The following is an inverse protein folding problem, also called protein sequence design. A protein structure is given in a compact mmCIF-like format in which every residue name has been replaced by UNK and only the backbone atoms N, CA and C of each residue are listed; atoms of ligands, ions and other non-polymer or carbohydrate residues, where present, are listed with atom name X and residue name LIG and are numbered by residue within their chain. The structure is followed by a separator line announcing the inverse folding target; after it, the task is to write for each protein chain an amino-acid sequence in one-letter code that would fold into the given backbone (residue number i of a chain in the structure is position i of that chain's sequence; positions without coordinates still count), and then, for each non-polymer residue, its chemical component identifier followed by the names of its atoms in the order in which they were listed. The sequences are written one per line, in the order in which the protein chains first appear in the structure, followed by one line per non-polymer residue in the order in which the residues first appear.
data_IF_248067205745
#
_entry.id   IF_248067205745
#
_cell.length_a   1.000
_cell.length_b   1.000
_cell.length_c   1.000
_cell.angle_alpha   90.00
_cell.angle_beta   90.00
_cell.angle_gamma   90.00
#
_symmetry.space_group_name_H-M   'P 1'
#
loop_
_entity.id
_entity.type
_entity.pdbx_description
1 polymer ?
#
# COMPACT_ATOMS: atom_id res chain seq x y z
N UNK A 1 5.00 14.19 -37.07
CA UNK A 1 5.20 14.00 -35.86
C UNK A 1 7.09 13.86 -35.27
N UNK A 2 7.51 13.52 -36.10
CA UNK A 2 8.80 12.93 -36.48
C UNK A 2 9.59 14.23 -36.39
N UNK A 3 9.25 15.11 -37.29
CA UNK A 3 9.95 16.34 -37.19
C UNK A 3 10.07 17.63 -36.76
N UNK A 4 8.93 17.15 -35.74
CA UNK A 4 8.66 17.97 -34.55
C UNK A 4 9.48 18.02 -33.12
N UNK A 5 10.03 16.63 -33.00
CA UNK A 5 10.84 16.26 -31.94
C UNK A 5 11.98 16.91 -32.57
N UNK A 6 12.36 16.79 -33.55
CA UNK A 6 13.62 17.90 -34.16
C UNK A 6 14.29 19.05 -34.05
N UNK A 7 12.73 20.03 -33.60
CA UNK A 7 12.83 21.56 -32.66
C UNK A 7 13.08 21.53 -31.31
N UNK A 8 12.52 19.94 -30.82
CA UNK A 8 12.35 19.97 -29.36
C UNK A 8 13.65 19.53 -28.57
N UNK A 9 14.78 19.10 -29.70
CA UNK A 9 16.33 18.97 -29.42
C UNK A 9 16.72 19.90 -28.24
N UNK A 10 16.35 21.12 -28.15
CA UNK A 10 17.45 22.48 -27.09
C UNK A 10 16.28 22.02 -26.08
N UNK A 11 15.13 21.47 -25.73
CA UNK A 11 13.99 21.82 -24.62
C UNK A 11 14.17 20.01 -24.18
N UNK A 12 15.14 19.19 -24.34
CA UNK A 12 15.23 18.06 -23.73
C UNK A 12 14.83 17.77 -22.41
N UNK A 13 15.60 18.90 -21.45
CA UNK A 13 15.39 19.08 -20.13
C UNK A 13 13.86 19.30 -19.48
N UNK A 14 13.07 19.87 -20.50
CA UNK A 14 11.69 19.72 -20.24
C UNK A 14 11.00 18.79 -20.29
N UNK A 15 11.46 17.84 -21.07
CA UNK A 15 10.72 16.68 -21.45
C UNK A 15 11.26 15.68 -20.75
N UNK A 16 12.13 15.71 -20.11
CA UNK A 16 12.90 14.64 -19.14
C UNK A 16 12.33 14.93 -17.68
N UNK A 17 11.84 16.09 -17.30
CA UNK A 17 11.27 17.04 -16.29
C UNK A 17 9.90 16.41 -16.01
N UNK A 18 9.67 16.51 -17.12
CA UNK A 18 7.87 16.44 -17.44
C UNK A 18 7.77 14.77 -17.44
N UNK A 19 8.24 13.82 -17.72
CA UNK A 19 8.76 12.53 -17.86
C UNK A 19 8.88 11.91 -16.40
N UNK A 20 9.55 12.61 -15.35
CA UNK A 20 9.78 12.47 -14.38
C UNK A 20 8.21 12.35 -13.18
N UNK A 21 8.15 13.89 -13.37
CA UNK A 21 7.04 14.34 -12.89
C UNK A 21 5.56 13.49 -12.72
N UNK A 22 5.67 12.83 -14.41
CA UNK A 22 4.31 11.74 -14.92
C UNK A 22 4.54 10.11 -13.97
N UNK A 23 5.86 10.14 -13.51
CA UNK A 23 6.15 9.00 -13.17
C UNK A 23 5.65 9.21 -11.35
N UNK A 24 5.89 10.29 -10.77
CA UNK A 24 5.98 10.56 -9.59
C UNK A 24 4.41 10.33 -9.38
N UNK A 25 3.74 11.13 -10.34
CA UNK A 25 1.93 11.42 -9.85
C UNK A 25 1.75 9.98 -10.41
N UNK A 26 1.91 9.19 -11.26
CA UNK A 26 1.24 7.90 -11.45
C UNK A 26 1.65 7.00 -10.40
N UNK A 27 2.19 7.16 -9.74
CA UNK A 27 2.66 6.45 -8.52
C UNK A 27 1.65 6.69 -7.15
N UNK A 28 2.02 8.16 -7.05
CA UNK A 28 0.80 8.95 -6.15
C UNK A 28 -0.30 7.96 -6.25
N UNK A 29 -0.82 8.37 -7.88
CA UNK A 29 -2.40 8.15 -8.04
C UNK A 29 -2.89 6.44 -8.21
N UNK A 30 -1.71 5.78 -8.13
CA UNK A 30 -2.08 4.12 -8.25
C UNK A 30 -1.59 3.48 -6.20
N UNK A 31 -1.07 4.62 -5.46
CA UNK A 31 -1.06 4.40 -4.53
C UNK A 31 -2.51 4.94 -3.20
N UNK A 32 -3.26 5.64 -4.00
CA UNK A 32 -4.10 6.18 -3.11
C UNK A 32 -5.27 4.83 -2.92
N UNK A 33 -6.01 4.17 -3.73
CA UNK A 33 -6.70 3.06 -3.98
C UNK A 33 -6.07 1.94 -2.72
N UNK A 34 -5.21 2.09 -2.37
CA UNK A 34 -4.29 0.96 -1.70
C UNK A 34 -4.24 1.77 -0.19
N UNK A 35 -4.56 2.70 0.11
CA UNK A 35 -4.92 3.44 1.24
C UNK A 35 -6.15 3.19 1.72
N UNK A 36 -7.17 3.60 0.37
CA UNK A 36 -8.76 3.23 0.77
C UNK A 36 -9.36 2.01 1.10
N UNK A 37 -8.44 1.01 0.67
CA UNK A 37 -8.54 -0.18 1.27
C UNK A 37 -8.58 -0.45 2.56
N UNK A 38 -6.94 -0.06 2.74
CA UNK A 38 -6.57 0.26 4.35
C UNK A 38 -7.48 0.77 4.99
N UNK A 39 -7.50 1.58 4.86
CA UNK A 39 -9.10 2.39 5.69
C UNK A 39 -9.90 1.28 5.97
N UNK A 40 -10.92 0.59 4.88
CA UNK A 40 -11.66 -0.08 5.29
C UNK A 40 -11.36 -1.33 6.04
N UNK A 41 -10.40 -2.31 5.72
CA UNK A 41 -10.22 -3.39 6.14
C UNK A 41 -8.99 -3.14 7.42
N UNK A 42 -8.29 -2.46 7.65
CA UNK A 42 -7.48 -1.86 8.87
C UNK A 42 -8.18 -1.40 9.48
N UNK A 43 -8.67 -0.28 9.12
CA UNK A 43 -9.43 0.69 9.90
C UNK A 43 -10.39 0.73 10.61
N UNK A 44 -11.69 0.33 10.01
CA UNK A 44 -13.05 0.00 9.98
C UNK A 44 -12.59 -1.58 10.44
N UNK A 45 -12.82 -2.82 9.93
CA UNK A 45 -12.81 -4.01 10.13
C UNK A 45 -11.93 -4.66 11.16
N UNK A 46 -10.79 -4.21 10.95
CA UNK A 46 -9.48 -4.93 12.18
C UNK A 46 -9.36 -3.57 13.20
N UNK A 47 -10.18 -2.38 13.59
CA UNK A 47 -10.20 -1.79 14.47
C UNK A 47 -8.82 -1.00 14.95
N UNK A 48 -8.07 -0.92 13.17
CA UNK A 48 -6.31 -0.09 12.95
C UNK A 48 -5.84 -1.01 13.45
N UNK A 49 -5.95 -2.71 14.02
CA UNK A 49 -5.03 -3.54 13.58
C UNK A 49 -4.01 -4.56 12.61
N UNK A 50 -2.95 -4.05 12.14
CA UNK A 50 -2.52 -4.08 10.63
C UNK A 50 -2.35 -5.83 10.27
N UNK A 51 -1.69 -6.27 11.55
CA UNK A 51 -1.29 -7.74 11.41
C UNK A 51 -1.87 -8.75 13.15
N UNK A 52 -1.55 -9.73 13.24
CA UNK A 52 -1.37 -10.48 14.24
C UNK A 52 -0.34 -10.53 15.25
N UNK A 53 0.59 -9.19 15.09
CA UNK A 53 1.49 -8.97 15.60
C UNK A 53 1.32 -8.05 16.90
N UNK A 54 0.69 -8.19 18.04
CA UNK A 54 0.34 -7.01 19.56
C UNK A 54 1.64 -6.46 19.68
N UNK A 55 1.67 -4.97 19.89
CA UNK A 55 2.53 -4.10 20.29
C UNK A 55 3.07 -4.14 21.42
N UNK A 56 2.22 -4.52 22.09
CA UNK A 56 1.67 -4.86 24.15
C UNK A 56 1.21 -6.27 24.17
N UNK A 57 1.71 -7.20 24.72
CA UNK A 57 0.62 -8.33 25.74
C UNK A 57 1.19 -8.62 27.28
N UNK A 58 0.19 -9.05 28.12
CA UNK A 58 -0.38 -9.38 29.12
C UNK A 58 1.11 -10.59 29.32
N UNK A 59 1.70 -10.97 30.38
CA UNK A 59 2.47 -11.85 31.07
C UNK A 59 1.88 -13.18 30.57
N UNK A 60 0.39 -13.35 31.04
CA UNK A 60 -0.22 -14.61 31.49
C UNK A 60 -0.45 -14.76 29.88
N UNK A 61 -0.63 -13.81 28.79
CA UNK A 61 -1.04 -14.34 27.37
C UNK A 61 0.13 -14.83 26.69
N UNK A 62 1.28 -14.14 27.33
CA UNK A 62 2.65 -14.69 26.47
C UNK A 62 2.72 -15.79 27.15
N UNK A 63 2.65 -16.77 28.30
CA UNK A 63 2.93 -18.18 28.56
C UNK A 63 1.81 -19.05 27.93
N UNK A 64 0.36 -18.50 27.95
CA UNK A 64 -0.37 -19.09 26.83
C UNK A 64 -0.13 -19.43 25.39
N UNK A 65 0.56 -18.18 25.02
CA UNK A 65 1.46 -19.07 23.65
C UNK A 65 2.22 -19.58 23.94
N UNK A 66 3.06 -19.56 24.78
CA UNK A 66 4.45 -20.55 24.33
C UNK A 66 3.87 -21.80 25.15
N UNK A 67 2.92 -22.15 25.54
CA UNK A 67 2.43 -23.70 25.37
C UNK A 67 2.10 -24.25 24.43
N UNK A 68 1.86 -23.58 23.15
CA UNK A 68 1.67 -23.88 21.97
C UNK A 68 3.02 -23.60 20.77
N UNK A 69 3.65 -23.56 21.49
CA UNK A 69 5.27 -23.04 20.84
C UNK A 69 5.99 -24.36 20.75
N UNK A 70 6.92 -24.93 19.89
CA UNK A 70 8.23 -25.18 20.35
C UNK A 70 9.08 -24.37 20.69
N UNK A 71 10.32 -25.02 21.27
CA UNK A 71 11.36 -23.82 22.52
C UNK A 71 11.97 -23.46 21.71
N UNK A 72 12.33 -23.52 20.35
CA UNK A 72 13.26 -22.72 19.36
C UNK A 72 12.58 -21.24 18.93
N UNK A 73 11.02 -21.60 18.70
CA UNK A 73 9.91 -20.96 18.34
C UNK A 73 9.45 -19.86 19.19
N UNK A 74 9.45 -20.22 20.79
CA UNK A 74 8.84 -19.61 22.09
C UNK A 74 10.16 -18.67 22.61
N UNK A 75 11.43 -19.52 22.31
CA UNK A 75 12.37 -18.29 22.69
C UNK A 75 12.59 -17.14 21.52
N UNK A 76 12.42 -17.55 19.97
CA UNK A 76 13.05 -16.18 19.26
C UNK A 76 11.70 -15.61 18.96
N UNK A 77 10.27 -15.85 20.09
CA UNK A 77 9.08 -14.97 20.15
C UNK A 77 9.43 -13.73 21.30
N UNK A 78 9.94 -14.30 22.81
CA UNK A 78 10.17 -13.81 23.64
C UNK A 78 11.07 -12.92 23.56
N UNK A 79 12.23 -13.12 22.73
CA UNK A 79 13.44 -12.39 21.95
C UNK A 79 13.32 -11.41 21.68
N UNK A 80 11.79 -11.30 21.07
CA UNK A 80 11.16 -10.18 20.16
C UNK A 80 10.46 -9.10 21.27
N UNK A 81 10.28 -9.54 22.08
CA UNK A 81 9.62 -8.98 22.92
C UNK A 81 10.83 -8.31 24.22
N UNK A 82 10.45 -7.25 25.33
CA UNK A 82 10.79 -6.90 26.22
C UNK A 82 9.90 -6.68 27.65
N UNK A 83 10.39 -7.36 28.92
CA UNK A 83 9.03 -7.35 29.57
C UNK A 83 9.37 -5.94 30.43
N UNK A 84 8.56 -5.33 30.37
CA UNK A 84 8.02 -4.04 31.28
C UNK A 84 7.11 -3.74 31.54
N UNK A 85 6.99 -3.42 33.03
CA UNK A 85 5.65 -2.89 33.79
C UNK A 85 4.99 -4.46 33.85
N UNK A 86 5.11 -6.09 33.78
CA UNK A 86 4.07 -6.58 33.70
C UNK A 86 3.39 -6.57 32.28
N UNK A 87 3.76 -6.51 31.55
CA UNK A 87 3.81 -6.06 29.93
C UNK A 87 4.66 -6.29 28.89
N UNK A 88 4.70 -7.62 27.77
CA UNK A 88 5.59 -7.59 27.19
C UNK A 88 5.33 -6.60 26.11
N UNK A 89 6.53 -5.75 25.57
CA UNK A 89 6.43 -4.86 24.79
C UNK A 89 7.49 -4.75 23.52
N UNK A 90 6.70 -4.95 22.42
CA UNK A 90 7.51 -5.33 20.85
C UNK A 90 8.77 -4.45 21.08
N UNK A 91 10.24 -4.94 20.54
CA UNK A 91 10.87 -4.35 20.12
C UNK A 91 11.05 -3.86 19.46
N UNK A 92 11.81 -2.69 18.76
CA UNK A 92 12.10 -2.16 17.20
C UNK A 92 12.32 -3.36 16.43
N UNK A 93 11.49 -3.68 15.91
CA UNK A 93 11.88 -5.02 14.80
C UNK A 93 12.03 -4.30 13.52
N UNK A 94 12.48 -4.82 12.16
CA UNK A 94 12.06 -4.69 10.43
C UNK A 94 11.04 -5.39 10.14
N UNK A 95 10.41 -4.75 9.08
CA UNK A 95 9.02 -5.07 8.33
C UNK A 95 9.66 -6.92 8.28
N UNK A 96 10.43 -7.37 7.56
CA UNK A 96 11.01 -8.39 7.75
C UNK A 96 10.75 -9.57 9.07
N UNK A 97 11.27 -9.21 10.05
CA UNK A 97 11.13 -9.93 11.50
C UNK A 97 10.02 -9.82 11.77
N UNK A 98 9.20 -8.78 11.12
CA UNK A 98 7.77 -8.60 11.62
C UNK A 98 6.72 -9.25 11.22
N UNK A 99 7.30 -9.68 10.10
CA UNK A 99 6.34 -11.00 8.84
C UNK A 99 6.84 -12.44 9.56
N UNK A 100 7.96 -12.84 9.65
CA UNK A 100 8.39 -13.68 10.41
C UNK A 100 7.76 -14.24 12.09
N UNK A 101 7.82 -13.04 12.64
CA UNK A 101 7.28 -13.20 13.38
C UNK A 101 5.67 -13.28 13.98
N UNK A 102 4.83 -12.72 12.63
CA UNK A 102 3.48 -12.76 12.70
C UNK A 102 3.09 -14.24 12.15
N UNK A 103 4.12 -15.20 11.40
CA UNK A 103 3.84 -16.43 10.87
C UNK A 103 4.26 -17.78 12.19
N UNK A 104 5.15 -17.22 13.27
CA UNK A 104 5.14 -17.83 14.49
C UNK A 104 3.87 -17.49 15.20
N UNK A 105 3.62 -16.97 15.51
CA UNK A 105 2.24 -16.43 16.35
C UNK A 105 0.91 -17.32 16.13
N UNK A 106 0.95 -16.73 14.64
CA UNK A 106 -0.14 -17.25 13.86
C UNK A 106 -1.01 -18.30 14.47
N UNK A 107 -0.71 -19.35 14.55
CA UNK A 107 -1.46 -20.54 14.77
C UNK A 107 -1.32 -20.76 16.40
N UNK A 108 -0.83 -20.33 17.07
CA UNK A 108 -0.43 -20.62 18.53
C UNK A 108 -2.28 -19.31 19.07
N UNK A 109 -2.00 -18.12 18.08
CA UNK A 109 -2.99 -17.16 18.55
C UNK A 109 -4.16 -17.79 18.29
N UNK A 110 -4.70 -18.47 17.13
CA UNK A 110 -5.82 -18.96 16.91
C UNK A 110 -5.87 -19.94 18.13
N UNK A 111 -5.12 -20.74 18.58
CA UNK A 111 -5.55 -21.73 19.47
C UNK A 111 -6.37 -21.30 20.87
N UNK A 112 -5.13 -20.24 21.38
CA UNK A 112 -5.18 -19.12 22.19
C UNK A 112 -6.27 -18.77 22.54
N UNK A 113 -7.14 -17.89 21.23
CA UNK A 113 -8.33 -16.94 20.65
C UNK A 113 -9.65 -18.87 21.21
N UNK A 114 -9.21 -19.50 20.28
CA UNK A 114 -10.66 -20.86 20.12
C UNK A 114 -10.87 -21.46 22.32
N UNK A 115 -9.58 -21.55 22.57
CA UNK A 115 -9.57 -22.00 24.02
C UNK A 115 -9.83 -21.02 25.20
N UNK A 116 -9.88 -19.87 24.99
CA UNK A 116 -10.10 -18.98 25.52
C UNK A 116 -11.45 -18.16 25.87
N UNK A 117 -12.05 -18.84 24.79
CA UNK A 117 -13.63 -18.61 24.88
C UNK A 117 -14.79 -19.35 25.47
N UNK A 118 -15.58 -18.81 26.28
CA UNK A 118 -16.41 -19.34 27.20
C UNK A 118 -17.43 -21.05 26.24
N UNK A 119 -17.45 -20.45 24.72
CA UNK A 119 -18.52 -21.51 24.28
C UNK A 119 -17.78 -22.09 23.51
N UNK A 120 -18.42 -23.02 22.26
CA UNK A 120 -17.86 -23.88 21.06
C UNK A 120 -16.42 -24.92 21.70
N UNK A 121 -15.78 -25.24 21.12
CA UNK A 121 -14.49 -26.12 21.32
C UNK A 121 -14.18 -26.03 22.02
N UNK A 122 -13.66 -25.24 23.42
CA UNK A 122 -13.25 -24.80 24.39
C UNK A 122 -14.28 -25.70 25.68
N UNK A 123 -15.82 -25.67 25.48
CA UNK A 123 -16.81 -26.20 26.18
C UNK A 123 -16.51 -27.79 26.18
N UNK A 124 -16.49 -28.13 25.04
CA UNK A 124 -16.78 -29.22 24.09
C UNK A 124 -14.57 -30.25 24.75
N UNK A 125 -14.28 -29.40 24.70
CA UNK A 125 -12.98 -30.33 25.53
C UNK A 125 -12.64 -30.45 27.24
N UNK A 126 -13.36 -29.15 27.75
CA UNK A 126 -14.23 -29.12 28.77
C UNK A 126 -14.71 -30.60 28.65
N UNK A 127 -15.88 -30.98 28.71
CA UNK A 127 -16.53 -31.91 28.98
C UNK A 127 -15.73 -33.12 28.47
N UNK A 128 -14.66 -33.59 27.27
CA UNK A 128 -14.44 -34.57 26.99
C UNK A 128 -13.21 -35.09 28.29
N UNK A 129 -12.47 -33.88 28.55
CA UNK A 129 -11.71 -34.16 29.87
C UNK A 129 -12.39 -34.43 30.77
N UNK A 130 -13.47 -34.24 31.21
CA UNK A 130 -14.44 -34.40 32.46
C UNK A 130 -14.41 -32.92 33.81
N UNK A 131 -13.60 -31.50 32.88
CA UNK A 131 -13.17 -30.35 33.82
C UNK A 131 -15.13 -29.90 33.74
N UNK A 132 -14.77 -29.05 35.17
CA UNK A 132 -15.46 -28.06 35.60
C UNK A 132 -15.96 -27.14 33.91
N UNK A 133 -17.02 -26.65 33.90
CA UNK A 133 -17.28 -25.83 33.32
C UNK A 133 -16.51 -24.25 32.75
N UNK A 134 -15.99 -23.76 34.12
CA UNK A 134 -14.83 -23.06 34.80
C UNK A 134 -13.58 -23.52 34.46
N UNK A 135 -13.26 -24.45 34.04
CA UNK A 135 -11.92 -24.62 34.52
C UNK A 135 -10.95 -24.27 33.70
N UNK A 136 -9.73 -23.61 34.16
CA UNK A 136 -8.83 -22.85 33.14
C UNK A 136 -8.11 -23.78 32.24
N UNK A 137 -8.31 -24.17 31.06
CA UNK A 137 -7.63 -25.27 30.44
C UNK A 137 -6.49 -24.59 29.80
N UNK A 138 -5.54 -23.78 30.07
CA UNK A 138 -4.05 -23.68 29.68
C UNK A 138 -3.46 -23.81 31.32
N UNK A 139 -3.71 -23.76 32.23
CA UNK A 139 -3.35 -24.06 33.15
C UNK A 139 -3.28 -26.19 33.38
N UNK A 140 -4.25 -26.77 32.73
CA UNK A 140 -4.07 -28.31 32.57
C UNK A 140 -3.06 -28.62 31.15
N UNK A 141 -2.77 -27.79 30.00
CA UNK A 141 -2.85 -28.06 28.85
C UNK A 141 -0.97 -27.35 29.24
N UNK A 142 -0.51 -26.92 30.28
CA UNK A 142 0.66 -26.38 30.65
C UNK A 142 1.06 -27.23 31.50
N UNK A 143 0.65 -28.39 32.60
CA UNK A 143 1.12 -29.57 32.65
C UNK A 143 1.37 -30.93 31.72
N UNK A 144 0.55 -30.74 30.72
CA UNK A 144 1.33 -31.94 29.74
C UNK A 144 2.58 -31.83 29.20
N UNK A 145 3.29 -32.13 28.72
CA UNK A 145 4.67 -32.74 28.24
C UNK A 145 4.52 -32.35 26.77
N UNK A 146 5.04 -31.18 26.10
CA UNK A 146 4.82 -30.90 24.82
C UNK A 146 5.15 -31.55 24.17
N UNK A 147 5.50 -32.97 23.63
CA UNK A 147 5.66 -34.06 22.74
C UNK A 147 4.37 -34.31 22.60
N UNK A 148 3.94 -34.50 24.31
CA UNK A 148 2.26 -35.37 24.17
C UNK A 148 1.55 -34.59 23.54
N UNK A 149 1.58 -32.86 23.81
CA UNK A 149 0.45 -32.11 23.53
C UNK A 149 0.59 -31.95 21.90
N UNK A 150 1.77 -31.42 21.67
CA UNK A 150 2.04 -31.71 19.76
C UNK A 150 1.43 -33.02 19.11
N UNK A 151 1.51 -33.98 19.91
CA UNK A 151 1.34 -35.37 19.27
C UNK A 151 -0.07 -35.09 19.53
N UNK A 152 -1.07 -35.14 19.73
CA UNK A 152 -2.71 -34.88 20.18
C UNK A 152 -3.48 -33.91 19.34
N UNK A 153 -2.62 -32.65 19.32
CA UNK A 153 -3.19 -31.64 18.30
C UNK A 153 -2.20 -31.43 17.09
N UNK A 154 -1.40 -32.35 16.55
CA UNK A 154 -0.92 -32.61 14.88
C UNK A 154 -2.31 -32.07 13.88
N UNK A 155 -3.28 -33.49 14.35
CA UNK A 155 -4.52 -33.24 12.78
C UNK A 155 -5.39 -32.19 12.99
N UNK A 156 -4.93 -31.26 14.39
CA UNK A 156 -5.89 -29.81 13.98
C UNK A 156 -4.58 -28.86 13.81
N UNK A 157 -3.45 -28.48 14.01
CA UNK A 157 -2.57 -27.67 13.68
C UNK A 157 -2.27 -27.89 12.34
N UNK A 158 -2.63 -28.90 11.89
CA UNK A 158 -2.21 -29.52 10.13
C UNK A 158 -3.35 -28.64 9.68
N UNK A 159 -4.68 -28.85 9.76
CA UNK A 159 -6.10 -28.03 9.28
C UNK A 159 -6.05 -27.02 9.53
N UNK A 160 -5.14 -26.45 10.50
CA UNK A 160 -4.84 -24.58 10.59
C UNK A 160 -4.05 -24.18 9.51
N UNK A 161 -3.10 -24.91 9.66
CA UNK A 161 -1.80 -24.65 8.23
C UNK A 161 -2.32 -24.58 6.86
N UNK A 162 -3.06 -25.45 6.74
CA UNK A 162 -4.29 -25.65 5.55
C UNK A 162 -5.19 -24.31 5.27
N UNK A 163 -5.62 -23.63 6.55
CA UNK A 163 -6.10 -22.74 6.20
C UNK A 163 -6.34 -21.13 5.46
N UNK A 164 -7.15 -20.81 4.73
CA UNK A 164 -6.43 -19.60 3.38
C UNK A 164 -5.77 -18.28 4.63
N UNK A 165 -5.01 -18.23 4.18
CA UNK A 165 -4.27 -16.81 4.81
C UNK A 165 -5.20 -15.56 4.89
N UNK A 166 -5.99 -15.44 4.61
CA UNK A 166 -6.89 -14.22 5.19
C UNK A 166 -7.70 -14.43 6.48
N UNK A 167 -8.12 -16.42 6.29
CA UNK A 167 -8.95 -16.23 7.88
C UNK A 167 -7.55 -16.11 9.03
N UNK A 168 -6.70 -16.83 8.76
CA UNK A 168 -5.40 -16.40 9.71
C UNK A 168 -5.18 -15.28 10.05
N UNK A 169 -4.86 -14.17 9.19
CA UNK A 169 -4.84 -13.20 9.30
C UNK A 169 -5.97 -12.04 10.52
N UNK A 170 -7.52 -12.71 9.88
CA UNK A 170 -8.62 -12.59 10.86
C UNK A 170 -8.70 -13.18 12.43
N UNK A 171 -8.20 -14.07 12.47
CA UNK A 171 -8.02 -15.11 13.75
C UNK A 171 -7.35 -14.10 14.48
N UNK A 172 -6.01 -14.05 13.67
CA UNK A 172 -4.62 -13.45 14.84
C UNK A 172 -5.37 -11.80 14.90
N UNK A 173 -5.51 -10.86 14.14
CA UNK A 173 -6.51 -9.94 14.78
C UNK A 173 -7.49 -9.85 15.83
N UNK A 174 -8.28 -10.86 16.09
CA UNK A 174 -9.22 -11.26 17.06
C UNK A 174 -8.60 -11.28 18.35
N UNK A 175 -7.28 -12.10 18.07
CA UNK A 175 -6.81 -12.22 19.26
C UNK A 175 -6.17 -10.99 19.56
N UNK A 176 -5.43 -10.50 18.68
CA UNK A 176 -4.45 -8.90 19.39
C UNK A 176 -5.89 -7.88 20.28
N UNK A 177 -7.08 -7.90 19.57
CA UNK A 177 -8.36 -7.34 19.24
C UNK A 177 -8.75 -7.64 21.10
N UNK A 178 -8.80 -8.69 21.35
CA UNK A 178 -8.94 -9.11 22.85
C UNK A 178 -8.07 -9.13 23.42
N UNK A 179 -6.84 -9.25 23.40
CA UNK A 179 -5.83 -8.60 24.22
C UNK A 179 -5.46 -7.75 24.60
N UNK A 180 -6.01 -6.47 23.40
CA UNK A 180 -6.06 -5.11 23.92
C UNK A 180 -7.25 -5.00 24.73
N UNK A 181 -8.31 -5.26 24.56
CA UNK A 181 -9.70 -5.33 25.63
C UNK A 181 -9.68 -5.68 26.85
N UNK A 182 -8.63 -6.86 27.45
CA UNK A 182 -8.55 -7.16 28.48
C UNK A 182 -7.07 -6.32 28.86
N UNK A 183 -6.60 -5.51 28.38
CA UNK A 183 -5.46 -4.21 29.10
C UNK A 183 -6.60 -3.60 29.16
N UNK A 184 -7.81 -3.19 29.24
CA UNK A 184 -8.57 -1.77 29.18
C UNK A 184 -8.17 -0.78 28.02
N UNK A 185 -7.62 -1.37 26.93
CA UNK A 185 -7.28 -0.21 25.88
C UNK A 185 -8.91 -0.10 25.20
N UNK A 186 -8.75 0.93 24.63
CA UNK A 186 -9.90 1.72 24.31
C UNK A 186 -9.72 1.21 22.56
N UNK A 187 -10.39 0.34 22.12
CA UNK A 187 -10.01 -0.40 20.26
C UNK A 187 -10.50 0.96 19.56
N UNK A 188 -11.87 1.82 20.12
CA UNK A 188 -12.15 3.28 19.29
C UNK A 188 -10.88 4.32 19.14
N UNK A 189 -10.33 4.13 20.09
CA UNK A 189 -9.00 5.21 19.99
C UNK A 189 -8.09 4.78 18.89
N UNK A 190 -7.81 3.47 18.58
CA UNK A 190 -6.64 2.90 18.17
C UNK A 190 -7.32 3.01 16.38
N UNK A 191 -8.55 2.61 16.63
CA UNK A 191 -9.37 2.57 15.11
C UNK A 191 -8.89 4.10 14.64
N UNK A 192 -9.25 5.24 15.42
CA UNK A 192 -9.58 6.50 14.81
C UNK A 192 -8.64 7.11 14.98
N UNK A 193 -7.29 6.43 16.01
CA UNK A 193 -5.56 7.10 15.25
C UNK A 193 -5.17 6.79 14.27
N UNK A 194 -5.81 4.75 13.69
CA UNK A 194 -5.18 4.70 12.72
C UNK A 194 -5.92 5.41 11.33
N UNK A 195 -7.49 5.57 11.40
CA UNK A 195 -8.26 6.32 10.20
C UNK A 195 -7.09 7.56 10.12
N UNK A 196 -7.18 8.76 11.23
CA UNK A 196 -6.72 9.85 11.03
C UNK A 196 -5.48 9.51 10.44
N UNK A 197 -4.44 8.91 10.74
CA UNK A 197 -2.97 8.70 10.36
C UNK A 197 -3.26 8.55 8.81
N UNK A 198 -3.93 7.35 8.30
CA UNK A 198 -4.10 6.84 6.77
C UNK A 198 -4.84 8.50 6.32
N UNK A 199 -5.65 9.15 6.87
CA UNK A 199 -6.43 10.27 6.37
C UNK A 199 -5.67 11.21 5.96
N UNK A 200 -4.35 11.70 6.84
CA UNK A 200 -3.08 12.75 6.44
C UNK A 200 -2.08 11.92 5.46
N UNK A 201 -1.72 10.62 5.43
CA UNK A 201 -1.18 10.46 4.58
C UNK A 201 -1.54 10.80 2.79
N UNK A 202 -2.95 10.00 3.11
CA UNK A 202 -3.63 10.48 1.62
C UNK A 202 -4.03 11.45 1.31
N UNK A 203 -4.24 12.83 2.41
CA UNK A 203 -4.30 13.86 1.93
C UNK A 203 -2.98 14.84 1.30
N UNK A 204 -1.71 14.03 2.24
CA UNK A 204 -0.08 14.10 1.45
C UNK A 204 0.13 13.65 -0.06
N UNK A 205 -0.21 12.45 -0.18
CA UNK A 205 -0.04 12.23 -1.69
C UNK A 205 -0.78 12.80 -2.69
N UNK A 206 -2.46 13.18 -2.26
CA UNK A 206 -3.55 14.32 -3.04
C UNK A 206 -2.83 15.40 -3.22
N UNK A 207 -2.10 16.00 -2.30
CA UNK A 207 -1.31 17.39 -2.00
C UNK A 207 0.14 17.41 -3.51
N UNK A 208 1.06 15.90 -3.24
CA UNK A 208 2.10 15.78 -4.22
C UNK A 208 1.39 15.63 -5.25
N UNK A 209 0.05 14.70 -5.84
CA UNK A 209 -0.28 14.58 -6.90
C UNK A 209 -0.84 16.07 -7.77
N UNK A 210 -1.30 16.45 -6.82
CA UNK A 210 -1.75 18.02 -7.66
C UNK A 210 -0.77 18.80 -7.96
N UNK A 211 0.21 19.16 -7.31
CA UNK A 211 1.40 19.63 -7.27
C UNK A 211 1.91 19.15 -8.65
N UNK A 212 2.65 18.19 -8.94
CA UNK A 212 3.17 17.42 -9.89
C UNK A 212 2.07 17.73 -11.27
N UNK A 213 0.75 17.85 -11.16
CA UNK A 213 -0.21 18.08 -12.16
C UNK A 213 -0.34 19.42 -12.90
N UNK A 214 0.24 20.28 -11.53
CA UNK A 214 0.34 21.71 -11.87
C UNK A 214 1.97 21.88 -12.48
N UNK A 215 2.68 21.20 -12.32
CA UNK A 215 4.00 21.12 -13.15
C UNK A 215 4.13 20.78 -14.03
N UNK A 216 3.05 19.63 -14.67
CA UNK A 216 3.38 19.16 -15.56
C UNK A 216 2.97 20.02 -16.89
N UNK A 217 1.44 20.30 -16.10
CA UNK A 217 0.69 21.57 -17.13
C UNK A 217 1.51 22.21 -17.21
N UNK A 218 2.26 23.10 -16.40
CA UNK A 218 3.19 24.33 -16.74
C UNK A 218 4.12 24.20 -17.89
N UNK A 219 5.15 23.17 -17.41
CA UNK A 219 5.77 23.03 -18.24
C UNK A 219 5.91 22.43 -19.69
N UNK A 220 4.46 21.79 -19.76
CA UNK A 220 3.94 21.20 -20.84
C UNK A 220 3.74 22.16 -21.82
N UNK A 221 2.89 23.74 -21.47
CA UNK A 221 2.66 24.89 -21.95
C UNK A 221 3.55 25.56 -22.77
N UNK A 222 4.96 25.66 -21.11
CA UNK A 222 5.92 26.32 -22.04
C UNK A 222 6.77 26.23 -22.90
N UNK A 223 7.00 24.33 -22.77
CA UNK A 223 7.46 23.63 -24.17
C UNK A 223 6.60 23.41 -25.27
N UNK A 224 5.50 23.92 -25.60
CA UNK A 224 4.64 24.48 -26.82
C UNK A 224 4.67 25.54 -27.25
N UNK A 225 4.53 26.35 -25.96
CA UNK A 225 4.74 28.07 -26.79
C UNK A 225 6.66 28.07 -26.94
N UNK A 226 7.34 27.55 -26.80
CA UNK A 226 8.37 27.55 -27.58
C UNK A 226 8.95 26.64 -28.86
N UNK A 227 7.99 25.46 -29.20
CA UNK A 227 7.70 25.30 -30.15
C UNK A 227 6.74 26.12 -31.26
N UNK A 228 5.90 26.83 -31.00
CA UNK A 228 5.10 27.82 -31.86
C UNK A 228 5.68 29.20 -32.17
N UNK A 229 7.03 29.43 -31.03
CA UNK A 229 8.35 30.53 -31.47
C UNK A 229 8.59 30.15 -32.74
N UNK A 230 9.56 28.61 -32.60
CA UNK A 230 10.23 28.33 -33.69
C UNK A 230 9.42 27.91 -34.45
N UNK A 231 8.74 27.10 -34.61
CA UNK A 231 7.76 27.48 -35.85
C UNK A 231 7.54 28.81 -36.94
N UNK A 232 6.77 29.67 -35.99
CA UNK A 232 7.09 31.04 -36.21
C UNK A 232 7.80 31.66 -37.36
N UNK A 233 8.85 31.52 -36.48
CA UNK A 233 10.11 32.34 -36.57
C UNK A 233 11.03 31.28 -38.30
N UNK A 234 10.62 30.24 -38.39
CA UNK A 234 10.65 29.48 -39.35
C UNK A 234 9.77 29.35 -40.39
N UNK A 235 8.29 29.60 -40.31
CA UNK A 235 7.50 30.43 -41.59
C UNK A 235 7.69 31.86 -41.82
N UNK A 236 8.35 32.64 -41.03
CA UNK A 236 8.07 33.57 -41.58
C UNK A 236 9.44 34.17 -42.15
N UNK A 237 10.73 33.62 -42.24
CA UNK A 237 11.80 33.71 -42.71
C UNK A 237 11.87 32.90 -44.08
N UNK A 238 10.93 31.63 -44.10
CA UNK A 238 10.20 31.48 -45.30
C UNK A 238 9.91 32.14 -46.22
N UNK A 239 8.94 32.92 -45.72
CA UNK A 239 7.85 33.89 -46.78
C UNK A 239 8.61 34.63 -46.87
N UNK A 240 9.05 35.47 -45.98
CA UNK A 240 10.38 37.01 -46.47
C UNK A 240 11.24 36.03 -47.70
N UNK A 241 11.67 34.93 -47.98
CA UNK A 241 12.73 34.59 -48.70
C UNK A 241 12.29 34.19 -50.35
N UNK A 242 10.32 34.16 -50.38
CA UNK A 242 9.94 33.83 -51.63
C UNK A 242 10.15 35.15 -52.49
N UNK A 243 10.41 34.54 -53.89
CA UNK A 243 10.64 35.47 -54.93
C UNK A 243 8.91 35.70 -54.79
N UNK A 244 8.72 36.59 -56.26
CA UNK A 244 7.59 37.24 -56.78
C UNK A 244 6.43 35.93 -57.21
N UNK A 245 7.32 35.51 -57.79
CA UNK A 245 6.41 34.54 -58.49
C UNK A 245 6.06 33.32 -57.43
N UNK A 246 6.93 33.22 -56.57
CA UNK A 246 6.28 31.86 -55.48
C UNK A 246 5.38 32.51 -54.48
N UNK A 247 5.19 33.49 -54.21
CA UNK A 247 4.32 34.52 -53.45
C UNK A 247 3.31 34.25 -53.96
N UNK A 248 2.76 34.46 -55.44
CA UNK A 248 1.67 34.56 -56.03
C UNK A 248 0.92 32.97 -56.31
N UNK A 249 1.48 32.06 -55.70
CA UNK A 249 0.94 30.69 -55.76
C UNK A 249 0.43 30.47 -54.20
N UNK A 250 0.68 31.61 -53.43
CA UNK A 250 -0.28 31.31 -52.25
C UNK A 250 -0.91 32.40 -51.88
N UNK A 251 -2.27 32.06 -51.30
CA UNK A 251 -2.76 33.55 -51.15
C UNK A 251 -2.55 33.97 -49.77
N UNK A 252 -2.48 35.70 -49.32
CA UNK A 252 -2.14 35.90 -48.44
C UNK A 252 -2.59 35.42 -47.25
N UNK A 253 -4.12 35.02 -47.25
CA UNK A 253 -5.01 34.60 -46.43
C UNK A 253 -4.69 33.12 -45.70
N UNK A 254 -4.00 33.13 -46.94
CA UNK A 254 -3.90 31.15 -46.48
C UNK A 254 -2.49 31.15 -45.80
N UNK A 255 -1.57 31.90 -45.96
CA UNK A 255 0.03 32.05 -45.15
C UNK A 255 -0.36 32.76 -43.52
N UNK A 256 -1.15 33.77 -43.41
CA UNK A 256 -2.17 34.41 -42.55
C UNK A 256 -2.47 33.28 -41.26
N UNK A 257 -3.39 32.54 -41.95
CA UNK A 257 -3.64 30.96 -41.08
C UNK A 257 -3.12 30.15 -40.92
N UNK A 258 -2.25 29.90 -41.61
CA UNK A 258 -0.81 28.52 -41.38
C UNK A 258 0.25 29.44 -39.89
N UNK A 259 0.47 30.30 -40.15
CA UNK A 259 1.30 31.79 -39.18
C UNK A 259 0.98 31.62 -37.77
N UNK A 260 -0.73 31.47 -37.67
CA UNK A 260 -1.20 31.87 -36.50
C UNK A 260 -2.30 31.09 -36.24
N UNK A 261 -3.65 30.40 -37.01
CA UNK A 261 -4.21 28.79 -36.24
C UNK A 261 -3.40 27.99 -36.41
N UNK A 262 -2.74 27.52 -37.31
CA UNK A 262 -2.31 26.21 -37.48
C UNK A 262 -1.42 25.72 -36.33
N UNK A 263 -0.65 26.84 -36.20
CA UNK A 263 0.34 26.88 -34.90
C UNK A 263 0.19 26.75 -33.85
N UNK A 264 -1.04 27.58 -33.24
CA UNK A 264 -1.99 27.36 -31.98
C UNK A 264 -2.49 25.60 -32.12
N UNK A 265 -2.87 25.34 -33.25
CA UNK A 265 -3.44 24.15 -32.89
C UNK A 265 -2.38 22.81 -32.28
N UNK A 266 -1.28 23.19 -32.81
CA UNK A 266 0.01 22.39 -32.92
C UNK A 266 0.61 22.33 -31.75
N UNK A 267 0.35 23.47 -30.98
CA UNK A 267 0.78 23.87 -29.49
C UNK A 267 -0.32 23.37 -28.38
N UNK A 268 -1.74 23.06 -29.25
CA UNK A 268 -2.29 22.11 -28.05
C UNK A 268 -2.34 20.85 -28.33
N UNK A 269 -1.88 20.90 -29.80
CA UNK A 269 -1.56 19.15 -29.59
C UNK A 269 -0.58 18.91 -28.92
N UNK A 270 0.42 19.56 -28.70
CA UNK A 270 1.31 19.26 -27.96
C UNK A 270 1.46 19.52 -26.54
N UNK A 271 0.77 20.02 -25.49
CA UNK A 271 0.42 20.23 -24.62
C UNK A 271 -0.55 18.68 -24.22
N UNK A 272 -1.66 18.42 -24.99
CA UNK A 272 -2.40 17.20 -25.07
C UNK A 272 -1.47 15.84 -24.78
N UNK A 273 -0.50 15.59 -25.92
CA UNK A 273 0.23 15.13 -25.84
C UNK A 273 1.40 14.39 -24.72
N UNK A 274 1.72 15.36 -24.27
CA UNK A 274 2.73 15.60 -23.14
C UNK A 274 1.85 15.27 -21.47
N UNK A 275 0.70 16.09 -21.77
CA UNK A 275 -0.17 16.12 -20.48
C UNK A 275 -1.02 14.60 -20.12
N UNK A 276 -1.42 13.83 -21.76
CA UNK A 276 -2.54 12.84 -21.61
C UNK A 276 -1.33 11.57 -22.49
N UNK A 277 -1.39 11.70 -23.53
CA UNK A 277 -0.85 10.65 -24.12
C UNK A 277 0.76 9.95 -23.49
N UNK A 278 1.43 10.73 -23.25
CA UNK A 278 2.57 9.82 -22.40
C UNK A 278 1.52 9.57 -20.60
N UNK A 279 0.98 9.99 -20.08
CA UNK A 279 0.49 9.44 -18.86
C UNK A 279 -0.05 8.54 -18.70
N UNK A 280 -1.54 8.10 -19.91
CA UNK A 280 -2.00 6.87 -19.50
C UNK A 280 -1.49 5.73 -20.00
N UNK A 281 -0.22 5.32 -20.81
CA UNK A 281 0.65 4.37 -20.87
C UNK A 281 1.64 3.81 -19.00
N UNK A 282 2.24 5.06 -19.03
CA UNK A 282 2.82 5.37 -17.46
C UNK A 282 2.06 4.54 -16.52
N UNK A 283 0.71 5.02 -16.10
CA UNK A 283 -0.39 4.61 -15.34
C UNK A 283 -0.80 3.39 -15.74
N UNK A 284 -1.50 2.83 -17.05
CA UNK A 284 -1.29 1.60 -17.23
C UNK A 284 -0.28 0.79 -17.03
N UNK A 285 0.86 0.74 -17.43
CA UNK A 285 2.20 0.09 -17.08
C UNK A 285 2.42 -0.19 -15.60
N UNK A 286 2.09 1.06 -14.74
CA UNK A 286 2.38 0.93 -13.11
C UNK A 286 1.36 0.19 -12.73
N UNK A 287 0.11 -0.04 -13.04
CA UNK A 287 -0.92 0.04 -12.36
C UNK A 287 -0.47 -2.12 -12.98
N UNK A 288 -0.52 -2.74 -14.11
CA UNK A 288 -0.09 -3.55 -14.24
C UNK A 288 0.50 -4.47 -13.03
N UNK A 289 2.19 -3.88 -13.05
CA UNK A 289 3.31 -4.15 -12.12
C UNK A 289 2.68 -4.12 -10.80
N UNK A 290 1.93 -3.14 -10.36
CA UNK A 290 1.26 -3.02 -9.23
C UNK A 290 0.74 -4.41 -8.59
N UNK A 291 -0.01 -4.47 -9.46
CA UNK A 291 -1.41 -6.02 -9.12
C UNK A 291 -0.65 -7.19 -9.10
N UNK A 292 0.57 -7.55 -10.17
CA UNK A 292 1.46 -8.42 -10.40
C UNK A 292 2.80 -8.40 -8.71
N UNK A 293 3.32 -7.38 -8.74
CA UNK A 293 3.35 -7.09 -7.43
C UNK A 293 2.98 -7.72 -5.57
N UNK A 294 1.49 -7.63 -5.85
CA UNK A 294 0.25 -7.37 -4.82
C UNK A 294 0.06 -9.07 -4.52
N UNK A 295 -0.16 -9.66 -5.68
CA UNK A 295 -0.40 -11.26 -5.90
C UNK A 295 0.83 -12.02 -5.47
N UNK A 296 2.23 -11.70 -4.96
CA UNK A 296 3.13 -12.14 -4.88
C UNK A 296 3.86 -12.01 -3.14
#
# INVERSE_FOLDING_TARGET
MLRLFRHLKGSYRYIVCIVLLLLLQANCDLALPSYTSNIVNVGIQQKGIEDGVPEEMREETMEHLLIFMEEEDGEAVKNSYELEGGLWKLKKITSRERKELAELLSVPEMIVTEFSGEDGEAQSIREDMGLPADADLFAVFGQIPKEQLFAQMGEQTEKLEEMPDTMVTQSAVLFVQQEYEAQGKDLNDLQNSYIFSAGVQMLGLALITMIAAILVTFLSCRLAALLGRELRNEIFGKVISFSSSEMNNFSTASLITRSTNDIQQIQLMTTMLFRIVLYAPILGIGGVIRVLNTES
#
